data_IF_012350349768
#
_entry.id   IF_012350349768
#
_cell.length_a   1.000
_cell.length_b   1.000
_cell.length_c   1.000
_cell.angle_alpha   90.00
_cell.angle_beta   90.00
_cell.angle_gamma   90.00
#
_symmetry.space_group_name_H-M   'P 1'
#
loop_
_entity.id
_entity.type
_entity.pdbx_description
1 polymer ?
#
# COMPACT_ATOMS: atom_id res chain seq x y z
N UNK A 1 38.36 11.64 78.83
CA UNK A 1 37.07 12.28 78.09
C UNK A 1 36.95 11.50 76.23
N UNK A 2 35.44 10.94 76.43
CA UNK A 2 35.19 10.31 75.15
C UNK A 2 34.72 11.93 74.20
N UNK A 3 34.79 11.44 72.97
CA UNK A 3 35.04 12.06 71.82
C UNK A 3 33.89 12.09 71.67
N UNK A 4 33.04 12.85 71.21
CA UNK A 4 31.37 12.41 70.37
C UNK A 4 31.56 12.30 69.09
N UNK A 5 30.96 11.31 69.10
CA UNK A 5 30.46 10.92 67.67
C UNK A 5 29.89 11.71 66.72
N UNK A 6 30.22 11.78 65.48
CA UNK A 6 30.01 12.88 64.49
C UNK A 6 28.31 12.27 63.49
N UNK A 7 27.58 12.84 63.85
CA UNK A 7 26.48 12.72 63.10
C UNK A 7 26.65 12.83 61.36
N UNK A 8 26.51 11.90 60.94
CA UNK A 8 26.67 11.14 59.48
C UNK A 8 25.41 12.26 58.86
N UNK A 9 25.73 13.14 58.10
CA UNK A 9 25.46 14.37 56.62
C UNK A 9 24.16 13.37 56.08
N UNK A 10 22.91 14.10 56.04
CA UNK A 10 21.80 13.75 55.51
C UNK A 10 22.25 13.19 53.79
N UNK A 11 21.77 12.03 53.31
CA UNK A 11 22.05 11.79 51.55
C UNK A 11 21.08 12.68 50.86
N UNK A 12 21.75 13.25 49.62
CA UNK A 12 21.21 13.85 48.73
C UNK A 12 20.09 12.90 48.23
N UNK A 13 18.96 13.28 48.07
CA UNK A 13 17.85 12.30 47.44
C UNK A 13 18.09 12.72 46.44
N UNK A 14 17.75 11.68 45.14
CA UNK A 14 18.11 11.79 43.71
C UNK A 14 16.77 12.76 43.11
N UNK A 15 17.02 14.11 42.42
CA UNK A 15 16.39 14.60 41.74
C UNK A 15 15.50 14.10 40.49
N UNK A 16 15.74 12.72 40.24
CA UNK A 16 14.85 11.97 39.58
C UNK A 16 13.71 11.93 39.65
N UNK A 17 13.22 11.60 40.78
CA UNK A 17 11.84 11.05 41.16
C UNK A 17 10.58 12.52 40.64
N UNK A 18 11.05 13.46 40.68
CA UNK A 18 10.43 14.88 40.02
C UNK A 18 10.15 14.90 38.49
N UNK A 19 11.01 14.55 37.86
CA UNK A 19 11.25 14.30 36.31
C UNK A 19 10.22 12.92 35.90
N UNK A 20 10.22 12.48 36.65
CA UNK A 20 9.37 11.02 36.48
C UNK A 20 7.98 11.55 36.25
N UNK A 21 7.51 11.95 37.73
CA UNK A 21 6.50 12.75 37.70
C UNK A 21 6.14 13.77 36.47
N UNK A 22 6.75 15.05 36.25
CA UNK A 22 7.03 15.55 35.58
C UNK A 22 6.73 14.87 34.10
N UNK A 23 7.26 14.04 33.85
CA UNK A 23 6.86 12.84 32.45
C UNK A 23 5.62 12.52 32.21
N UNK A 24 5.30 11.76 33.54
CA UNK A 24 3.88 10.81 33.29
C UNK A 24 2.87 12.16 33.94
N UNK A 25 2.65 12.94 34.14
CA UNK A 25 1.55 14.41 34.24
C UNK A 25 1.92 14.73 32.70
N UNK A 26 2.87 15.28 32.41
CA UNK A 26 2.53 15.80 30.95
C UNK A 26 2.01 14.53 30.05
N UNK A 27 2.38 13.48 29.97
CA UNK A 27 1.68 12.30 29.15
C UNK A 27 0.64 11.86 29.59
N UNK A 28 -0.20 11.78 30.67
CA UNK A 28 -1.68 11.92 31.09
C UNK A 28 -2.40 13.05 30.28
N UNK A 29 -1.63 14.34 30.62
CA UNK A 29 -2.43 15.55 30.17
C UNK A 29 -2.62 15.36 28.23
N UNK A 30 -1.18 14.85 27.58
CA UNK A 30 -1.73 14.72 26.49
C UNK A 30 -2.69 13.26 25.63
N UNK A 31 -2.19 12.65 26.90
CA UNK A 31 -4.49 11.59 26.52
C UNK A 31 -5.20 12.11 27.48
N UNK A 32 -5.26 12.62 27.88
CA UNK A 32 -6.77 13.33 28.21
C UNK A 32 -6.81 14.46 27.29
N UNK A 33 -6.44 15.02 26.23
CA UNK A 33 -6.22 16.05 25.60
C UNK A 33 -6.84 15.68 24.00
N UNK A 34 -6.49 14.09 24.38
CA UNK A 34 -6.70 13.14 23.03
C UNK A 34 -7.74 12.81 23.05
N UNK A 35 -8.45 12.74 23.92
CA UNK A 35 -9.62 11.73 24.96
C UNK A 35 -10.71 13.01 24.78
N UNK A 36 -10.84 13.42 24.44
CA UNK A 36 -11.19 15.19 23.78
C UNK A 36 -12.25 15.27 22.45
N UNK A 37 -13.90 14.53 22.63
CA UNK A 37 -14.61 14.54 21.41
C UNK A 37 -13.61 15.88 20.54
N UNK A 38 -13.72 16.90 20.92
CA UNK A 38 -13.52 18.24 20.41
C UNK A 38 -12.18 17.85 19.82
N UNK A 39 -11.39 17.41 20.11
CA UNK A 39 -9.67 17.27 19.50
C UNK A 39 -9.58 16.47 18.09
N UNK A 40 -10.61 15.37 18.69
CA UNK A 40 -11.46 14.26 17.34
C UNK A 40 -11.96 14.29 16.51
N UNK A 41 -12.82 15.29 16.90
CA UNK A 41 -13.57 16.27 15.65
C UNK A 41 -12.75 16.89 14.86
N UNK A 42 -11.53 17.86 15.40
CA UNK A 42 -10.75 18.93 14.98
C UNK A 42 -9.93 17.99 13.86
N UNK A 43 -9.62 16.68 14.36
CA UNK A 43 -8.86 16.24 13.78
C UNK A 43 -9.21 15.30 12.13
N UNK A 44 -10.19 14.70 12.61
CA UNK A 44 -11.05 14.15 11.32
C UNK A 44 -11.14 15.31 10.54
N UNK A 45 -11.79 16.25 11.21
CA UNK A 45 -12.29 17.63 10.24
C UNK A 45 -11.03 18.08 9.28
N UNK A 46 -9.70 18.16 9.98
CA UNK A 46 -8.15 18.61 9.49
C UNK A 46 -8.03 17.07 8.35
N UNK A 47 -8.59 16.25 8.61
CA UNK A 47 -8.15 14.66 7.66
C UNK A 47 -9.04 15.02 6.60
N UNK A 48 -10.54 15.49 6.26
CA UNK A 48 -11.29 15.67 5.80
C UNK A 48 -10.95 16.83 4.61
N UNK A 49 -10.12 17.87 5.36
CA UNK A 49 -9.96 19.11 4.44
C UNK A 49 -8.32 18.99 3.92
N UNK A 50 -7.43 18.08 4.97
CA UNK A 50 -6.28 18.22 3.69
C UNK A 50 -5.75 16.85 3.99
N UNK A 51 -6.56 15.83 4.48
CA UNK A 51 -6.01 14.13 4.01
C UNK A 51 -6.29 13.68 2.70
N UNK A 52 -5.32 12.96 2.27
CA UNK A 52 -5.54 12.48 0.50
C UNK A 52 -6.87 12.86 0.19
N UNK A 53 -7.32 13.81 -1.09
CA UNK A 53 -8.90 13.35 -1.85
C UNK A 53 -9.03 12.37 -2.05
N UNK A 54 -9.70 10.89 -1.44
CA UNK A 54 -10.44 10.24 -1.52
C UNK A 54 -10.97 10.40 -3.17
N UNK A 55 -10.28 10.45 -4.07
CA UNK A 55 -11.03 10.36 -4.95
C UNK A 55 -12.03 9.50 -4.90
N UNK A 56 -13.11 10.15 -5.39
CA UNK A 56 -14.29 9.37 -5.60
C UNK A 56 -14.96 7.95 -5.75
N UNK A 57 -15.81 7.12 -5.17
CA UNK A 57 -15.84 5.73 -5.47
C UNK A 57 -15.50 5.41 -6.56
N UNK A 58 -14.64 4.65 -6.94
CA UNK A 58 -14.05 3.88 -8.27
C UNK A 58 -14.62 3.91 -9.08
N UNK A 59 -14.63 4.36 -10.49
CA UNK A 59 -16.18 3.96 -11.40
C UNK A 59 -15.84 2.53 -11.24
N UNK A 60 -16.44 1.84 -11.71
CA UNK A 60 -16.87 0.63 -12.12
C UNK A 60 -15.99 -0.09 -13.03
N UNK A 61 -14.85 -0.76 -12.60
CA UNK A 61 -14.07 -1.62 -13.60
C UNK A 61 -14.98 -1.91 -15.01
N UNK A 62 -14.30 -1.54 -16.59
CA UNK A 62 -14.99 -1.76 -17.80
C UNK A 62 -15.58 -3.21 -17.59
N UNK A 63 -17.33 -3.45 -18.14
CA UNK A 63 -17.68 -4.70 -17.88
C UNK A 63 -16.89 -5.39 -19.08
N UNK A 64 -16.65 -6.75 -18.77
CA UNK A 64 -16.44 -7.81 -19.55
C UNK A 64 -16.72 -8.19 -21.36
N UNK A 65 -18.02 -7.55 -20.33
CA UNK A 65 -18.30 -8.03 -22.36
C UNK A 65 -18.45 -7.18 -23.10
N UNK A 66 -17.43 -5.60 -22.69
CA UNK A 66 -17.18 -4.76 -23.21
C UNK A 66 -15.91 -4.57 -23.45
N UNK A 67 -14.71 -5.73 -23.19
CA UNK A 67 -13.44 -5.65 -23.46
C UNK A 67 -13.26 -6.30 -25.22
N UNK A 68 -12.64 -6.10 -26.30
CA UNK A 68 -12.15 -5.86 -26.93
C UNK A 68 -10.82 -5.86 -27.63
N UNK A 69 -10.01 -6.35 -29.09
CA UNK A 69 -9.01 -5.71 -29.43
C UNK A 69 -8.81 -4.32 -29.96
N UNK A 70 -7.98 -3.92 -29.49
CA UNK A 70 -7.22 -2.54 -29.56
C UNK A 70 -8.48 -1.52 -28.72
N UNK A 71 -8.83 -2.14 -27.73
CA UNK A 71 -9.21 -1.29 -26.92
C UNK A 71 -8.72 -1.77 -25.27
N UNK A 72 -8.11 -1.01 -24.13
CA UNK A 72 -7.66 -1.38 -23.47
C UNK A 72 -8.75 -0.70 -22.14
N UNK A 73 -8.55 -2.41 -21.62
CA UNK A 73 -10.38 -1.84 -20.37
C UNK A 73 -10.05 -0.80 -19.24
N UNK A 74 -10.85 -0.42 -18.92
CA UNK A 74 -10.12 0.39 -17.70
C UNK A 74 -10.83 -0.61 -16.10
N UNK A 75 -9.64 -1.21 -15.76
CA UNK A 75 -9.66 -2.25 -14.71
C UNK A 75 -8.82 -1.84 -13.48
N UNK A 76 -9.92 -2.24 -12.20
CA UNK A 76 -9.60 -1.50 -10.71
C UNK A 76 -9.12 -2.60 -9.73
N UNK A 77 -8.25 -2.95 -9.65
CA UNK A 77 -7.92 -4.20 -8.88
C UNK A 77 -8.28 -3.96 -7.48
N UNK A 78 -9.01 -2.76 -6.96
CA UNK A 78 -9.90 -2.97 -6.08
C UNK A 78 -11.38 -3.12 -6.48
N UNK A 79 -11.81 -3.40 -7.32
CA UNK A 79 -12.93 -3.62 -7.85
C UNK A 79 -13.56 -5.22 -7.25
N UNK A 80 -14.92 -4.82 -6.46
CA UNK A 80 -15.28 -6.11 -6.01
C UNK A 80 -15.41 -7.85 -6.59
N UNK A 81 -15.73 -7.42 -7.55
CA UNK A 81 -15.35 -8.66 -8.54
C UNK A 81 -14.30 -9.70 -8.09
N UNK A 82 -13.01 -9.02 -7.76
CA UNK A 82 -11.71 -9.59 -7.15
C UNK A 82 -10.84 -9.16 -6.71
N UNK A 83 -10.98 -8.20 -5.93
CA UNK A 83 -10.00 -7.28 -4.90
C UNK A 83 -9.78 -8.40 -3.53
N UNK A 84 -10.64 -9.01 -3.44
CA UNK A 84 -10.94 -10.04 -1.62
C UNK A 84 -9.94 -11.24 -2.54
N UNK A 85 -9.78 -11.65 -3.59
CA UNK A 85 -9.29 -12.72 -4.15
C UNK A 85 -7.37 -12.84 -3.44
N UNK A 86 -6.85 -14.14 -3.26
CA UNK A 86 -5.83 -14.23 -2.34
C UNK A 86 -4.59 -14.20 -3.49
N UNK A 87 -3.75 -13.40 -3.01
CA UNK A 87 -2.41 -12.94 -4.20
C UNK A 87 -1.53 -12.43 -3.13
N UNK A 88 0.18 -12.86 -3.92
CA UNK A 88 1.14 -12.57 -2.77
C UNK A 88 1.28 -12.79 -1.42
N UNK A 89 0.39 -13.36 -0.92
CA UNK A 89 0.26 -13.82 0.26
C UNK A 89 -0.97 -12.72 1.22
N UNK A 90 -1.13 -11.86 0.16
CA UNK A 90 -2.37 -11.11 0.63
C UNK A 90 -3.52 -10.97 -0.08
N UNK A 91 -3.68 -10.19 -0.40
CA UNK A 91 -5.27 -9.95 -1.58
C UNK A 91 -5.23 -8.93 -3.20
N UNK A 92 -5.92 -9.26 -3.91
CA UNK A 92 -5.52 -8.43 -5.61
C UNK A 92 -5.59 -6.81 -5.25
N UNK A 93 -6.58 -6.70 -4.00
CA UNK A 93 -7.13 -5.09 -3.66
C UNK A 93 -5.88 -4.11 -3.00
N UNK A 94 -4.85 -5.36 -2.09
CA UNK A 94 -3.40 -5.06 -1.75
C UNK A 94 -2.25 -4.80 -3.05
N UNK A 95 -2.19 -6.50 -3.49
CA UNK A 95 -1.17 -6.93 -4.12
C UNK A 95 -0.94 -6.84 -5.66
N UNK A 96 -2.31 -6.51 -5.79
CA UNK A 96 -2.76 -7.15 -7.36
C UNK A 96 -2.25 -5.97 -8.56
N UNK A 97 -1.67 -4.91 -8.66
CA UNK A 97 -1.45 -4.10 -9.65
C UNK A 97 -1.14 -4.28 -10.85
N UNK A 98 -0.14 -5.26 -10.72
CA UNK A 98 1.10 -6.12 -11.44
C UNK A 98 -0.29 -7.10 -12.34
N UNK A 99 -1.04 -7.88 -11.65
CA UNK A 99 -1.82 -8.72 -12.63
C UNK A 99 -3.13 -7.90 -13.12
N UNK A 100 -3.70 -6.83 -12.66
CA UNK A 100 -4.97 -6.15 -13.07
C UNK A 100 -4.14 -5.21 -14.57
N UNK A 101 -2.86 -4.79 -14.34
CA UNK A 101 -2.30 -4.12 -15.66
C UNK A 101 -2.24 -4.89 -16.77
N UNK A 102 -1.86 -6.43 -16.54
CA UNK A 102 -1.27 -7.73 -17.25
C UNK A 102 -2.69 -7.80 -17.84
N UNK A 103 -4.00 -8.05 -16.99
CA UNK A 103 -5.28 -8.39 -17.74
C UNK A 103 -5.65 -7.24 -18.82
N UNK A 104 -5.47 -5.67 -18.40
CA UNK A 104 -6.09 -4.87 -19.13
C UNK A 104 -4.74 -4.55 -20.60
N UNK A 105 -3.49 -4.69 -20.50
CA UNK A 105 -3.09 -5.09 -21.61
C UNK A 105 -3.31 -6.46 -22.58
N UNK A 106 -3.55 -7.39 -22.02
CA UNK A 106 -4.02 -9.01 -22.28
C UNK A 106 -5.25 -8.44 -23.15
N UNK A 107 -5.99 -7.97 -22.55
CA UNK A 107 -7.45 -8.18 -23.30
C UNK A 107 -7.35 -6.97 -24.12
N UNK A 108 -6.81 -6.09 -24.15
CA UNK A 108 -6.59 -4.61 -25.39
C UNK A 108 -5.82 -5.50 -26.11
N UNK A 109 -4.64 -5.84 -26.75
CA UNK A 109 -3.74 -6.34 -27.35
C UNK A 109 -4.62 -7.83 -27.82
N UNK A 110 -5.35 -8.48 -27.23
CA UNK A 110 -5.34 -9.96 -27.80
C UNK A 110 -7.20 -9.90 -28.18
N UNK A 111 -7.80 -9.10 -27.53
CA UNK A 111 -9.64 -9.23 -27.80
C UNK A 111 -10.01 -10.56 -26.53
N UNK A 112 -9.37 -11.60 -25.90
CA UNK A 112 -9.33 -12.53 -25.26
C UNK A 112 -10.38 -12.12 -23.91
N UNK A 113 -10.76 -12.77 -23.65
CA UNK A 113 -11.56 -12.22 -21.83
C UNK A 113 -11.23 -13.53 -20.69
N UNK A 114 -10.69 -14.72 -21.56
CA UNK A 114 -10.33 -15.63 -20.46
C UNK A 114 -9.47 -15.25 -19.24
N UNK A 115 -8.81 -14.11 -19.01
CA UNK A 115 -8.01 -13.83 -17.85
C UNK A 115 -8.90 -12.64 -17.34
N UNK A 116 -9.15 -12.48 -16.04
CA UNK A 116 -9.73 -11.42 -15.41
C UNK A 116 -8.28 -11.14 -14.31
N UNK A 117 -8.60 -10.18 -13.10
CA UNK A 117 -7.73 -9.23 -12.26
C UNK A 117 -7.31 -10.78 -11.43
N UNK A 118 -8.16 -11.51 -10.81
CA UNK A 118 -8.05 -12.80 -10.18
C UNK A 118 -7.46 -13.84 -10.51
N UNK A 119 -7.70 -14.30 -11.71
CA UNK A 119 -7.42 -15.56 -12.41
C UNK A 119 -6.09 -15.18 -13.02
N UNK A 120 -5.52 -13.55 -13.72
CA UNK A 120 -4.14 -12.91 -13.78
C UNK A 120 -3.58 -13.25 -12.87
N UNK A 121 -3.94 -13.07 -11.61
CA UNK A 121 -2.64 -12.91 -10.32
C UNK A 121 -2.35 -14.61 -9.91
N UNK A 122 -3.56 -15.26 -10.35
CA UNK A 122 -3.53 -16.87 -9.90
C UNK A 122 -2.48 -17.40 -10.67
N UNK A 123 -2.70 -16.69 -12.50
CA UNK A 123 -1.40 -17.43 -13.41
C UNK A 123 -0.35 -17.03 -12.80
N UNK A 124 0.25 -15.43 -12.44
CA UNK A 124 1.12 -14.91 -11.93
C UNK A 124 2.07 -15.99 -10.69
N UNK A 125 0.96 -16.38 -9.88
CA UNK A 125 1.45 -17.01 -8.53
C UNK A 125 1.67 -18.48 -8.89
N UNK A 126 0.86 -18.60 -9.75
CA UNK A 126 0.92 -20.64 -9.80
C UNK A 126 2.66 -20.74 -10.87
N UNK A 127 3.33 -19.44 -11.33
CA UNK A 127 4.16 -19.79 -12.39
C UNK A 127 5.59 -19.02 -11.96
N UNK A 128 5.10 -18.12 -10.35
CA UNK A 128 6.49 -18.34 -9.74
C UNK A 128 6.79 -16.74 -10.18
N UNK A 129 5.99 -15.91 -10.34
CA UNK A 129 5.96 -14.69 -10.67
C UNK A 129 5.74 -13.55 -9.35
N UNK A 130 5.95 -14.01 -8.26
CA UNK A 130 5.87 -13.50 -7.10
C UNK A 130 6.76 -13.38 -5.98
N UNK A 131 7.10 -11.84 -5.89
CA UNK A 131 8.77 -11.96 -5.17
C UNK A 131 8.42 -10.91 -3.89
N UNK A 132 8.61 -11.22 -2.51
CA UNK A 132 8.59 -10.36 -1.54
C UNK A 132 7.26 -9.99 -1.05
N UNK A 133 6.38 -10.53 -1.27
CA UNK A 133 4.64 -10.51 -1.52
C UNK A 133 4.35 -9.40 -2.58
N UNK A 134 5.02 -9.25 -3.21
CA UNK A 134 4.05 -8.36 -4.74
C UNK A 134 4.47 -9.21 -6.18
N UNK A 135 4.27 -8.47 -7.25
CA UNK A 135 4.34 -9.21 -8.34
C UNK A 135 5.89 -8.73 -8.85
N UNK A 136 6.85 -9.99 -9.26
CA UNK A 136 8.28 -9.85 -9.51
C UNK A 136 8.16 -9.34 -11.33
N UNK A 137 9.01 -8.16 -11.25
CA UNK A 137 9.10 -7.47 -12.87
C UNK A 137 9.19 -8.88 -13.67
N UNK A 138 9.45 -9.85 -13.51
CA UNK A 138 9.71 -10.77 -14.88
C UNK A 138 8.85 -11.02 -15.34
N UNK A 139 7.66 -10.62 -14.69
CA UNK A 139 5.87 -11.41 -14.70
C UNK A 139 5.67 -10.10 -16.38
N UNK A 140 6.47 -9.03 -16.37
CA UNK A 140 6.12 -7.93 -17.35
C UNK A 140 6.44 -8.35 -18.53
N UNK A 141 7.69 -9.22 -18.57
CA UNK A 141 8.62 -10.01 -19.88
C UNK A 141 7.74 -11.38 -20.02
N UNK A 142 8.44 -12.19 -19.29
CA UNK A 142 8.34 -13.63 -19.63
C UNK A 142 6.78 -14.11 -18.92
N UNK A 143 6.32 -13.68 -18.06
CA UNK A 143 4.57 -13.95 -17.93
C UNK A 143 4.19 -13.44 -18.99
N UNK A 144 4.37 -12.01 -19.69
CA UNK A 144 3.69 -11.74 -20.66
C UNK A 144 3.81 -12.83 -21.87
N UNK A 145 5.60 -13.05 -22.06
CA UNK A 145 5.19 -14.07 -23.39
C UNK A 145 4.68 -15.64 -23.08
N UNK A 146 4.80 -15.92 -21.61
CA UNK A 146 3.79 -17.11 -21.54
C UNK A 146 2.23 -16.72 -22.26
N UNK A 147 1.59 -15.65 -21.75
CA UNK A 147 0.38 -15.24 -22.66
C UNK A 147 0.44 -15.05 -24.34
N UNK A 148 1.61 -15.34 -24.72
CA UNK A 148 1.52 -15.37 -25.92
C UNK A 148 1.65 -13.40 -26.32
N UNK A 149 1.84 -13.18 -25.81
CA UNK A 149 2.46 -11.56 -25.77
C UNK A 149 3.99 -11.06 -26.25
N UNK A 150 4.61 -10.05 -26.87
CA UNK A 150 5.83 -10.07 -26.83
C UNK A 150 5.76 -8.86 -26.20
N UNK A 151 6.82 -8.51 -25.24
CA UNK A 151 7.48 -7.60 -24.01
C UNK A 151 8.94 -7.13 -24.52
N UNK A 152 9.37 -6.10 -24.64
CA UNK A 152 10.66 -5.63 -24.05
C UNK A 152 10.69 -4.18 -23.30
N UNK A 153 11.53 -4.76 -22.18
CA UNK A 153 12.27 -3.74 -21.21
C UNK A 153 13.24 -2.95 -22.00
N UNK A 154 12.54 -1.18 -21.97
CA UNK A 154 13.56 -0.38 -21.93
C UNK A 154 13.82 0.59 -21.50
N UNK A 155 15.24 1.43 -21.25
CA UNK A 155 15.50 2.41 -20.65
C UNK A 155 14.88 3.01 -20.55
N UNK A 156 14.69 3.84 -19.35
CA UNK A 156 13.57 5.21 -18.71
C UNK A 156 14.37 6.45 -19.61
N UNK A 157 14.19 6.34 -20.93
CA UNK A 157 14.78 7.52 -22.22
C UNK A 157 13.81 7.86 -22.29
N UNK A 158 13.09 9.41 -22.62
CA UNK A 158 12.62 9.80 -23.39
C UNK A 158 12.32 9.37 -25.08
N UNK A 159 13.79 9.69 -25.60
CA UNK A 159 13.74 9.18 -27.26
C UNK A 159 13.20 7.90 -27.33
N UNK A 160 13.69 7.22 -26.46
CA UNK A 160 13.77 5.80 -26.96
C UNK A 160 12.05 4.91 -26.37
N UNK A 161 11.10 5.68 -25.65
CA UNK A 161 10.15 5.19 -25.33
C UNK A 161 9.25 5.86 -26.93
N UNK A 162 9.65 7.23 -26.81
CA UNK A 162 9.10 8.00 -27.87
C UNK A 162 9.28 6.96 -29.12
N UNK A 163 10.13 6.61 -29.76
CA UNK A 163 10.88 5.44 -30.88
C UNK A 163 9.70 4.14 -30.66
N UNK A 164 9.84 3.66 -29.61
CA UNK A 164 9.00 2.61 -29.62
C UNK A 164 7.28 2.31 -29.35
N UNK A 165 6.88 4.02 -29.30
CA UNK A 165 5.15 4.24 -29.19
C UNK A 165 5.13 4.69 -30.76
N UNK A 166 5.98 4.62 -32.08
CA UNK A 166 5.49 4.87 -33.33
C UNK A 166 5.42 3.45 -34.00
#
# INVERSE_FOLDING_TARGET
APVPASRPAPAKQPRTGWLLALFFAIAFALAACWALPSVQSALEESFRIFGPKQQGAPSSSTEKSAWKRGTIPHLYQTDPAWANETYAGSDVATAGCGPTCMTMVYAGLTGKTDYDPASMAAFSEANGFVDSGMTAWSFMTEGAAMLGLSAEELPADASMLTAALR
#
